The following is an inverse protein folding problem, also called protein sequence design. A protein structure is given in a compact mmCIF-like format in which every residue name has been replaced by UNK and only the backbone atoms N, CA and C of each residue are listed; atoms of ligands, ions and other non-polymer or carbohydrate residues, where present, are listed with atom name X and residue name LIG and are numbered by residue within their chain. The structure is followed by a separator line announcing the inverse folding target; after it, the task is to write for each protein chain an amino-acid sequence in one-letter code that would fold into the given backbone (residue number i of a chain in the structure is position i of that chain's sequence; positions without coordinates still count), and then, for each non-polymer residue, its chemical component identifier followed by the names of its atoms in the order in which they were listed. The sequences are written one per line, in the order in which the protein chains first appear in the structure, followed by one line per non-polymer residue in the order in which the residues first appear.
data_IF_795472309598
#
_entry.id   IF_795472309598
#
_cell.length_a   1.000
_cell.length_b   1.000
_cell.length_c   1.000
_cell.angle_alpha   90.00
_cell.angle_beta   90.00
_cell.angle_gamma   90.00
#
_symmetry.space_group_name_H-M   'P 1'
#
loop_
_entity.id
_entity.type
_entity.pdbx_description
1 polymer ?
#
# COMPACT_ATOMS: atom_id res chain seq x y z
N UNK A 1 -25.07 8.49 -3.55
CA UNK A 1 -25.24 7.61 -4.27
C UNK A 1 -23.95 6.38 -3.38
N UNK A 2 -24.64 4.98 -2.77
CA UNK A 2 -24.37 4.31 -2.06
C UNK A 2 -23.38 2.98 -2.69
N UNK A 3 -22.80 2.50 -2.69
CA UNK A 3 -22.30 1.18 -3.71
C UNK A 3 -22.45 0.11 -2.63
N UNK A 4 -22.67 -0.84 -3.49
CA UNK A 4 -22.17 -2.62 -2.80
C UNK A 4 -20.59 -3.23 -3.94
N UNK A 5 -20.36 -3.54 -2.53
CA UNK A 5 -18.98 -4.22 -3.38
C UNK A 5 -19.32 -4.99 -3.90
N UNK A 6 -18.50 -5.68 -4.61
CA UNK A 6 -18.99 -7.08 -5.82
C UNK A 6 -17.41 -7.54 -5.71
N UNK A 7 -17.25 -8.54 -5.00
CA UNK A 7 -15.95 -9.45 -4.64
C UNK A 7 -16.20 -10.65 -5.60
N UNK A 8 -15.21 -10.53 -6.98
CA UNK A 8 -15.14 -11.52 -7.78
C UNK A 8 -13.88 -12.16 -7.27
N UNK A 9 -13.19 -13.44 -7.81
CA UNK A 9 -12.18 -14.28 -7.68
C UNK A 9 -10.84 -13.19 -8.56
N UNK A 10 -11.49 -12.70 -9.54
CA UNK A 10 -10.67 -12.04 -10.81
C UNK A 10 -10.59 -10.26 -9.68
N UNK A 11 -11.47 -9.75 -9.48
CA UNK A 11 -11.76 -8.65 -8.95
C UNK A 11 -10.62 -8.71 -7.21
N UNK A 12 -10.69 -9.64 -6.64
CA UNK A 12 -9.66 -9.86 -5.22
C UNK A 12 -8.22 -10.10 -5.93
N UNK A 13 -8.11 -10.95 -7.07
CA UNK A 13 -6.51 -11.10 -7.38
C UNK A 13 -6.13 -10.01 -8.20
N UNK A 14 -7.07 -8.88 -8.53
CA UNK A 14 -6.33 -7.72 -9.01
C UNK A 14 -6.21 -6.70 -7.94
N UNK A 15 -7.31 -6.70 -6.71
CA UNK A 15 -6.43 -5.77 -6.13
C UNK A 15 -5.33 -6.27 -4.97
N UNK A 16 -5.01 -8.24 -5.12
CA UNK A 16 -4.11 -8.36 -4.48
C UNK A 16 -2.81 -8.25 -5.04
N UNK A 17 -2.65 -8.46 -6.43
CA UNK A 17 -1.68 -8.13 -7.55
C UNK A 17 -0.97 -6.25 -7.43
N UNK A 18 -2.34 -5.28 -7.45
CA UNK A 18 -2.12 -3.91 -6.88
C UNK A 18 -1.76 -3.74 -5.73
N UNK A 19 -1.68 -4.72 -4.61
CA UNK A 19 -1.27 -4.25 -3.53
C UNK A 19 0.53 -4.84 -3.31
N UNK A 20 0.74 -5.73 -4.19
CA UNK A 20 2.17 -6.01 -4.11
C UNK A 20 2.79 -4.91 -4.68
N UNK A 21 2.07 -4.39 -6.07
CA UNK A 21 3.06 -3.54 -7.29
C UNK A 21 2.97 -2.20 -6.19
N UNK A 22 1.89 -1.67 -5.57
CA UNK A 22 2.42 -0.64 -5.01
C UNK A 22 3.31 -0.83 -3.58
N UNK A 23 3.16 -1.80 -3.05
CA UNK A 23 4.32 -1.86 -1.73
C UNK A 23 5.65 -2.22 -2.76
N UNK A 24 5.61 -2.88 -4.00
CA UNK A 24 7.42 -2.64 -4.73
C UNK A 24 7.53 -1.21 -5.19
N UNK A 25 6.55 -1.04 -5.74
CA UNK A 25 6.87 0.77 -6.32
C UNK A 25 7.09 1.70 -4.97
N UNK A 26 7.07 1.61 -3.70
CA UNK A 26 7.18 2.08 -2.63
C UNK A 26 8.96 1.74 -2.20
N UNK A 27 8.91 0.38 -2.15
CA UNK A 27 10.37 0.43 -2.28
C UNK A 27 11.67 0.25 -2.93
N UNK A 28 11.03 0.86 -4.45
CA UNK A 28 11.88 1.24 -5.42
C UNK A 28 12.07 2.71 -5.58
N UNK A 29 11.03 3.46 -4.66
CA UNK A 29 11.41 4.50 -4.92
C UNK A 29 12.33 5.45 -3.41
N UNK A 30 12.52 4.61 -2.69
CA UNK A 30 12.98 4.13 -1.58
C UNK A 30 14.60 4.08 -2.60
N UNK A 31 15.03 2.73 -2.82
CA UNK A 31 16.04 2.90 -3.74
C UNK A 31 16.18 3.12 -4.94
N UNK A 32 15.76 3.91 -6.09
CA UNK A 32 15.90 4.79 -6.73
C UNK A 32 16.65 6.30 -6.04
N UNK A 33 16.20 7.05 -5.41
CA UNK A 33 16.48 7.88 -4.47
C UNK A 33 17.72 7.76 -3.85
N UNK A 34 17.73 6.55 -3.23
CA UNK A 34 19.50 6.43 -2.91
C UNK A 34 19.87 6.40 -3.69
N UNK A 35 19.74 5.77 -4.68
CA UNK A 35 20.82 5.42 -6.66
C UNK A 35 21.08 6.96 -6.60
N UNK A 36 20.03 7.65 -6.56
CA UNK A 36 20.76 9.19 -7.59
C UNK A 36 21.66 9.66 -6.05
N UNK A 37 21.60 9.69 -5.37
CA UNK A 37 22.26 10.01 -4.41
C UNK A 37 24.22 9.29 -3.91
N UNK A 38 23.70 8.08 -4.33
CA UNK A 38 25.35 7.21 -4.13
C UNK A 38 25.83 7.23 -5.11
N UNK A 39 25.23 6.69 -6.45
CA UNK A 39 25.52 6.38 -8.00
C UNK A 39 25.39 5.15 -8.23
N UNK A 40 24.99 4.09 -6.93
CA UNK A 40 25.09 2.72 -6.70
C UNK A 40 23.51 2.31 -6.25
N UNK A 41 23.19 0.77 -6.57
CA UNK A 41 22.30 0.98 -5.78
C UNK A 41 22.62 -0.36 -4.55
N UNK A 42 22.05 -0.12 -3.28
CA UNK A 42 22.52 -0.69 -2.20
C UNK A 42 21.01 -2.02 -2.03
N UNK A 43 22.16 -2.65 -1.06
CA UNK A 43 21.11 -4.35 -0.58
C UNK A 43 20.04 -4.27 -0.24
N UNK A 44 18.91 -4.64 -0.58
CA UNK A 44 18.09 -4.77 -0.22
C UNK A 44 16.70 -6.35 -0.26
N UNK A 45 16.08 -6.59 0.87
CA UNK A 45 14.49 -7.46 0.65
C UNK A 45 13.58 -7.49 0.11
N UNK A 46 12.65 -7.70 0.72
CA UNK A 46 10.90 -7.59 0.51
C UNK A 46 10.33 -6.38 1.55
N UNK A 47 11.19 -5.90 2.46
CA UNK A 47 10.64 -4.85 3.36
C UNK A 47 11.68 -3.57 4.03
N UNK A 48 12.95 -3.99 3.36
CA UNK A 48 14.29 -3.46 3.96
C UNK A 48 14.82 -3.04 2.95
N UNK A 49 15.85 -1.48 2.93
CA UNK A 49 16.82 -1.53 1.74
C UNK A 49 17.90 -0.45 2.71
N UNK A 50 19.22 -0.82 1.86
CA UNK A 50 20.53 0.16 2.66
C UNK A 50 21.00 0.70 0.95
N UNK A 51 21.75 1.47 1.60
CA UNK A 51 22.63 2.25 0.79
C UNK A 51 24.06 1.71 0.22
N UNK A 52 24.28 1.87 -0.76
CA UNK A 52 25.45 1.12 -1.40
C UNK A 52 26.91 1.34 -0.44
N UNK A 53 27.72 0.33 -0.10
CA UNK A 53 28.73 0.47 1.03
C UNK A 53 29.78 1.50 0.17
N UNK A 54 29.99 1.78 -0.76
CA UNK A 54 30.54 2.99 -1.81
C UNK A 54 30.23 3.93 -1.16
N UNK A 55 28.93 4.68 -0.88
CA UNK A 55 28.39 5.89 -0.72
C UNK A 55 28.87 6.51 0.42
N UNK A 56 29.08 7.73 0.57
CA UNK A 56 29.42 8.96 1.36
C UNK A 56 28.80 8.45 2.55
N UNK A 57 29.93 7.85 3.66
CA UNK A 57 29.11 7.60 5.43
C UNK A 57 28.68 9.09 5.86
N UNK A 58 29.01 9.90 5.36
CA UNK A 58 28.15 11.12 5.80
C UNK A 58 26.62 11.52 4.86
N UNK A 59 26.34 10.31 3.98
CA UNK A 59 24.91 10.73 3.17
C UNK A 59 23.80 10.91 4.46
N UNK A 60 23.44 11.95 3.71
CA UNK A 60 22.04 11.99 4.25
C UNK A 60 20.93 11.25 3.86
N UNK A 61 20.35 10.11 4.49
CA UNK A 61 19.77 9.11 3.71
C UNK A 61 18.13 9.52 4.13
N UNK A 62 17.59 10.73 5.10
CA UNK A 62 16.17 11.19 5.21
C UNK A 62 15.77 11.55 3.94
N UNK A 63 16.29 11.55 2.54
CA UNK A 63 15.34 11.65 0.97
C UNK A 63 15.23 10.24 0.79
N UNK A 64 15.97 9.21 0.90
CA UNK A 64 15.31 8.29 0.08
C UNK A 64 14.74 7.79 1.46
N UNK A 65 14.87 7.95 2.63
CA UNK A 65 13.58 7.23 3.65
C UNK A 65 12.27 7.98 3.09
N UNK A 66 12.23 9.19 2.93
CA UNK A 66 10.98 10.13 2.55
C UNK A 66 10.18 9.49 1.58
N UNK A 67 11.11 9.10 0.78
CA UNK A 67 10.40 9.28 -0.84
C UNK A 67 9.07 8.24 -0.89
N UNK A 68 9.47 7.17 -0.29
CA UNK A 68 8.64 6.05 -0.03
C UNK A 68 7.43 6.43 0.06
N UNK A 69 7.43 7.00 1.32
CA UNK A 69 6.21 7.17 2.16
C UNK A 69 5.44 8.62 1.13
N UNK A 70 6.08 9.25 0.95
CA UNK A 70 5.85 10.86 -0.06
C UNK A 70 4.80 10.43 -1.04
N UNK A 71 5.38 8.98 -1.87
CA UNK A 71 4.75 8.30 -2.86
C UNK A 71 3.89 7.85 -2.45
N UNK A 72 3.51 6.94 -1.51
CA UNK A 72 2.35 6.18 -0.86
C UNK A 72 1.18 7.12 -0.79
N UNK A 73 1.53 8.40 0.18
CA UNK A 73 0.65 9.55 0.20
C UNK A 73 0.61 10.15 -0.85
N UNK A 74 1.04 10.29 -1.65
CA UNK A 74 0.62 10.68 -3.14
C UNK A 74 -0.55 10.00 -4.00
N UNK A 75 -0.28 8.59 -3.63
CA UNK A 75 -1.20 7.72 -4.18
C UNK A 75 -2.27 7.69 -3.60
N UNK A 76 -2.31 7.91 -2.31
CA UNK A 76 -3.70 7.55 -1.70
C UNK A 76 -4.49 8.86 -1.77
N UNK A 77 -4.08 9.83 -2.00
CA UNK A 77 -4.66 11.70 -1.96
C UNK A 77 -4.75 11.21 -3.69
N UNK A 78 -4.61 10.63 -4.20
CA UNK A 78 -4.84 10.58 -5.97
C UNK A 78 -6.26 9.61 -5.72
N UNK A 79 -6.39 8.27 -4.96
CA UNK A 79 -7.32 7.63 -4.83
C UNK A 79 -8.72 8.42 -3.89
N UNK A 80 -8.19 9.20 -3.26
CA UNK A 80 -9.33 10.27 -2.46
C UNK A 80 -9.92 10.91 -3.57
N UNK A 81 -8.81 11.55 -4.23
CA UNK A 81 -9.45 12.53 -5.66
C UNK A 81 -10.42 11.72 -6.18
N UNK A 82 -10.31 10.44 -6.57
CA UNK A 82 -10.84 9.57 -7.19
C UNK A 82 -12.36 9.04 -6.54
N UNK A 83 -12.31 9.04 -5.53
CA UNK A 83 -13.61 9.28 -5.10
C UNK A 83 -14.51 9.79 -5.12
N UNK A 84 -14.35 11.12 -5.42
CA UNK A 84 -14.83 12.18 -5.56
C UNK A 84 -16.66 11.84 -5.73
N UNK A 85 -18.01 12.66 -5.68
CA UNK A 85 -19.03 12.32 -6.20
C UNK A 85 -19.49 12.35 -7.84
N UNK A 86 -18.47 13.35 -8.09
CA UNK A 86 -18.02 13.42 -9.92
C UNK A 86 -17.74 12.53 -10.72
N UNK A 87 -16.88 11.61 -9.89
CA UNK A 87 -16.28 10.78 -10.76
C UNK A 87 -17.35 9.56 -11.18
N UNK A 88 -17.06 8.72 -11.68
CA UNK A 88 -17.08 7.42 -12.49
C UNK A 88 -17.49 6.63 -11.51
N UNK A 89 -18.31 5.50 -11.81
CA UNK A 89 -17.92 4.15 -11.03
C UNK A 89 -17.10 3.44 -11.00
N UNK A 90 -16.03 3.64 -12.08
CA UNK A 90 -14.60 2.81 -12.46
C UNK A 90 -13.70 3.49 -11.84
N UNK A 91 -13.88 4.66 -11.55
CA UNK A 91 -12.84 6.01 -11.09
C UNK A 91 -13.24 5.62 -9.66
N UNK A 92 -14.22 5.58 -8.95
CA UNK A 92 -14.52 5.21 -7.71
C UNK A 92 -14.04 3.89 -7.05
N UNK A 93 -13.67 2.97 -7.43
CA UNK A 93 -13.32 1.78 -7.29
C UNK A 93 -11.95 1.95 -7.78
N UNK A 94 -11.72 2.16 -8.59
CA UNK A 94 -10.21 1.70 -8.98
C UNK A 94 -9.45 3.21 -7.61
N UNK A 95 -10.17 4.03 -7.08
CA UNK A 95 -9.81 4.87 -6.35
C UNK A 95 -9.62 4.68 -5.47
N UNK A 96 -10.40 3.80 -4.59
CA UNK A 96 -10.59 2.94 -3.62
C UNK A 96 -9.62 1.58 -3.17
N UNK A 97 -9.65 0.99 -4.53
CA UNK A 97 -8.60 0.17 -4.63
C UNK A 97 -6.86 0.81 -4.44
N UNK A 98 -7.05 1.82 -4.76
CA UNK A 98 -5.72 2.91 -5.00
C UNK A 98 -5.29 3.17 -3.89
N UNK A 99 -6.26 3.70 -2.77
CA UNK A 99 -6.17 3.84 -0.98
C UNK A 99 -5.61 2.77 -0.02
N UNK A 100 -6.15 1.00 -0.35
CA UNK A 100 -6.28 0.19 -0.14
C UNK A 100 -4.94 -0.38 0.02
N UNK A 101 -4.75 -0.33 -1.29
CA UNK A 101 -3.64 -1.12 -1.74
C UNK A 101 -2.46 -0.42 -1.48
N UNK A 102 -2.12 0.52 -0.92
CA UNK A 102 -1.05 1.51 -0.27
C UNK A 102 -1.00 1.37 1.39
N UNK A 103 -2.06 0.91 1.84
CA UNK A 103 -1.65 0.66 3.36
C UNK A 103 -1.39 1.04 4.26
N UNK A 104 -2.49 2.23 4.23
CA UNK A 104 -2.39 3.56 5.16
C UNK A 104 -2.46 3.70 6.49
N UNK A 105 -2.73 2.67 6.62
CA UNK A 105 -2.86 1.72 8.22
C UNK A 105 -1.57 1.25 8.40
N UNK A 106 -0.99 1.15 8.25
CA UNK A 106 0.53 0.34 8.20
C UNK A 106 1.49 1.63 8.93
N UNK A 107 1.21 2.63 8.21
CA UNK A 107 2.09 4.50 8.30
C UNK A 107 1.68 4.66 9.87
N UNK A 108 0.36 4.74 10.14
CA UNK A 108 -0.01 4.91 11.88
C UNK A 108 0.61 3.75 12.75
N UNK A 109 0.11 2.50 12.24
CA UNK A 109 0.50 1.21 12.88
C UNK A 109 2.35 1.21 13.28
N UNK A 110 3.15 1.35 12.25
CA UNK A 110 4.22 1.50 12.35
C UNK A 110 4.59 3.21 13.35
N UNK A 111 4.15 3.77 13.41
CA UNK A 111 4.67 5.21 14.41
C UNK A 111 3.92 4.72 16.38
N UNK A 112 3.33 3.85 15.69
CA UNK A 112 2.58 3.44 17.13
C UNK A 112 3.42 2.96 17.70
N UNK A 113 4.18 2.00 17.31
CA UNK A 113 5.36 0.94 16.96
C UNK A 113 6.86 1.99 17.82
N UNK A 114 6.35 3.04 17.32
CA UNK A 114 7.86 3.99 17.24
C UNK A 114 8.71 3.28 16.31
N UNK A 115 8.35 2.84 15.11
CA UNK A 115 8.78 2.43 13.70
C UNK A 115 9.20 2.89 12.69
N UNK A 116 9.07 2.36 11.75
CA UNK A 116 8.51 2.98 10.13
C UNK A 116 9.22 4.34 9.63
N UNK A 117 9.16 4.31 8.37
CA UNK A 117 9.75 5.35 7.55
C UNK A 117 9.66 6.44 8.26
N UNK A 118 8.53 7.06 8.51
CA UNK A 118 8.57 8.12 9.23
C UNK A 118 9.00 8.08 10.55
N UNK A 119 9.41 7.03 11.59
CA UNK A 119 10.09 7.00 13.07
C UNK A 119 11.39 7.35 12.48
N UNK A 120 11.92 7.07 11.20
CA UNK A 120 12.95 7.08 11.13
C UNK A 120 13.33 8.56 10.43
N UNK A 121 12.60 9.11 9.56
CA UNK A 121 12.27 10.20 9.01
C UNK A 121 12.76 11.28 10.54
N UNK A 122 11.74 11.07 11.44
CA UNK A 122 11.25 12.19 12.83
C UNK A 122 12.71 12.21 13.58
N UNK A 123 13.51 10.91 13.78
CA UNK A 123 14.51 11.03 14.54
C UNK A 123 15.83 11.62 13.54
N UNK A 124 15.85 11.27 12.26
CA UNK A 124 17.11 12.23 11.97
C UNK A 124 17.21 13.18 11.24
N UNK A 125 15.61 13.55 11.72
CA UNK A 125 15.39 15.94 11.99
C UNK A 125 15.78 15.91 13.09
N UNK A 126 15.38 15.50 14.49
CA UNK A 126 15.07 15.78 16.05
C UNK A 126 16.72 15.06 16.40
N UNK A 127 17.54 14.44 15.45
CA UNK A 127 18.73 14.14 15.91
C UNK A 127 18.76 13.07 17.10
N UNK A 128 17.94 12.30 17.72
CA UNK A 128 17.75 11.55 18.98
C UNK A 128 17.67 10.54 18.07
N UNK A 129 18.14 9.24 18.92
CA UNK A 129 17.96 7.80 18.38
C UNK A 129 16.89 7.50 19.10
N UNK A 130 16.16 8.23 20.36
CA UNK A 130 14.49 7.84 21.12
C UNK A 130 13.65 8.94 20.93
N UNK A 131 12.60 9.05 20.03
CA UNK A 131 11.81 10.31 20.43
C UNK A 131 11.22 10.75 21.46
N UNK A 132 11.18 11.36 21.60
CA UNK A 132 10.66 12.20 23.10
C UNK A 132 9.12 12.21 22.98
N UNK A 133 8.25 12.36 23.90
CA UNK A 133 6.44 11.85 23.87
C UNK A 133 6.56 12.92 22.83
N UNK A 134 6.42 14.62 22.91
CA UNK A 134 5.68 15.86 22.25
C UNK A 134 6.23 15.32 20.90
N UNK A 135 7.49 15.30 20.16
CA UNK A 135 7.83 14.54 18.91
C UNK A 135 7.20 13.21 18.21
N UNK A 136 6.67 12.79 19.36
CA UNK A 136 5.74 11.13 18.85
C UNK A 136 4.41 11.44 18.58
N UNK A 137 3.92 12.35 19.09
CA UNK A 137 2.50 12.58 19.30
C UNK A 137 2.12 13.51 17.84
N UNK A 138 3.15 14.60 17.84
CA UNK A 138 3.31 15.28 16.69
C UNK A 138 3.35 14.51 15.18
N UNK A 139 4.08 14.06 15.40
CA UNK A 139 4.22 12.38 14.01
C UNK A 139 2.83 11.64 13.92
N UNK A 140 2.06 11.18 15.17
CA UNK A 140 0.60 10.61 15.17
C UNK A 140 -0.10 11.87 14.32
N UNK A 141 0.04 12.68 15.11
CA UNK A 141 -1.31 13.70 14.11
C UNK A 141 -0.90 13.81 13.03
N UNK A 142 -0.02 14.37 12.25
CA UNK A 142 0.91 14.83 10.60
C UNK A 142 0.08 12.91 9.93
N UNK A 143 0.29 12.13 10.53
CA UNK A 143 0.09 11.10 10.19
C UNK A 143 -1.62 10.75 10.03
N UNK A 144 -2.21 10.80 11.11
CA UNK A 144 -3.68 11.10 11.25
C UNK A 144 -4.43 11.98 10.06
N UNK A 145 -3.91 13.52 10.22
CA UNK A 145 -4.37 14.27 9.48
C UNK A 145 -4.08 13.97 7.43
N UNK A 146 -3.15 12.81 7.30
CA UNK A 146 -2.89 12.91 6.06
C UNK A 146 -3.84 11.72 5.46
N UNK A 147 -4.56 10.70 6.87
CA UNK A 147 -5.11 9.53 6.17
C UNK A 147 -6.22 9.63 6.67
N UNK A 148 -6.76 10.07 8.06
CA UNK A 148 -8.22 10.55 8.36
C UNK A 148 -9.12 10.88 7.33
N UNK A 149 -8.97 12.21 6.56
CA UNK A 149 -9.69 12.48 5.79
C UNK A 149 -10.19 11.24 4.11
N UNK A 150 -8.89 10.57 4.30
CA UNK A 150 -9.10 9.44 2.53
C UNK A 150 -9.90 8.27 3.74
N UNK A 151 -10.01 7.95 4.87
CA UNK A 151 -10.75 7.25 5.74
C UNK A 151 -12.11 7.33 5.74
N UNK A 152 -12.24 8.60 6.18
CA UNK A 152 -13.65 9.04 5.97
C UNK A 152 -14.70 9.32 4.16
N UNK A 153 -13.30 9.59 3.55
CA UNK A 153 -14.02 9.37 1.97
C UNK A 153 -14.37 8.45 1.55
N UNK A 154 -13.45 7.11 2.25
CA UNK A 154 -13.75 5.48 2.06
C UNK A 154 -14.63 4.83 2.60
N UNK A 155 -15.10 5.12 3.79
CA UNK A 155 -16.37 5.21 4.74
C UNK A 155 -17.59 5.22 4.10
N UNK A 156 -17.69 6.92 3.85
CA UNK A 156 -18.43 7.45 3.05
C UNK A 156 -19.42 6.69 1.56
N UNK A 157 -18.66 5.94 0.85
CA UNK A 157 -18.92 5.55 -0.04
C UNK A 157 -19.23 4.07 0.13
N UNK A 158 -19.26 3.10 1.20
CA UNK A 158 -19.92 1.98 1.82
C UNK A 158 -20.92 1.92 1.76
N UNK A 159 -21.95 0.86 1.33
CA UNK A 159 -23.61 0.58 1.54
C UNK A 159 -23.69 0.70 3.82
N UNK A 160 -24.61 1.58 3.95
CA UNK A 160 -24.42 0.84 5.58
C UNK A 160 -24.67 -0.35 6.35
N UNK A 161 -25.42 -0.78 5.66
CA UNK A 161 -25.60 -2.57 6.20
C UNK A 161 -24.24 -3.55 6.31
N UNK A 162 -23.38 -3.46 5.70
CA UNK A 162 -22.13 -3.90 5.85
C UNK A 162 -20.70 -3.33 6.10
N UNK A 163 -20.65 -1.73 6.10
CA UNK A 163 -19.68 -0.80 5.84
C UNK A 163 -18.97 -1.40 7.10
N UNK A 164 -19.03 -1.20 8.76
CA UNK A 164 -18.24 -1.41 9.33
C UNK A 164 -17.09 -2.54 9.34
N UNK A 165 -17.90 -3.76 8.96
CA UNK A 165 -16.88 -5.29 8.59
C UNK A 165 -16.33 -5.25 7.24
N UNK A 166 -16.91 -4.39 6.25
CA UNK A 166 -16.12 -4.28 4.95
C UNK A 166 -14.46 -3.43 5.20
N UNK A 167 -14.94 -2.36 6.19
CA UNK A 167 -14.42 -1.39 6.22
C UNK A 167 -12.70 -1.62 7.51
N UNK A 168 -12.87 -2.47 8.15
CA UNK A 168 -12.43 -3.25 9.09
C UNK A 168 -11.38 -4.01 8.34
N UNK A 169 -11.90 -5.04 7.46
CA UNK A 169 -10.95 -6.23 6.09
C UNK A 169 -10.33 -5.11 5.25
N UNK A 170 -10.44 -4.11 4.69
CA UNK A 170 -9.61 -3.35 4.32
C UNK A 170 -8.67 -2.55 4.83
N UNK A 171 -8.83 -2.52 6.52
CA UNK A 171 -7.95 -1.56 7.21
C UNK A 171 -7.01 -2.77 7.65
N UNK A 172 -6.97 -3.92 8.05
CA UNK A 172 -6.38 -4.76 8.50
C UNK A 172 -5.55 -6.10 7.66
N UNK A 173 -7.00 -6.03 6.49
CA UNK A 173 -6.83 -7.41 5.53
C UNK A 173 -5.51 -7.18 4.84
N UNK A 174 -5.16 -5.87 4.37
CA UNK A 174 -3.50 -6.01 3.53
C UNK A 174 -2.60 -5.60 4.19
N UNK A 175 -2.44 -5.30 5.24
CA UNK A 175 -1.51 -4.98 6.27
C UNK A 175 -1.12 -6.90 6.78
N UNK A 176 -2.05 -7.41 6.84
CA UNK A 176 -1.72 -8.76 7.67
C UNK A 176 -1.40 -9.59 6.41
N UNK A 177 -1.59 -9.81 5.21
CA UNK A 177 -1.51 -9.94 3.83
C UNK A 177 0.39 -9.77 3.51
N UNK A 178 0.37 -8.20 3.64
CA UNK A 178 1.53 -7.71 3.02
C UNK A 178 2.57 -8.42 4.27
N UNK A 179 2.40 -8.11 5.62
CA UNK A 179 3.27 -8.60 6.50
C UNK A 179 3.71 -10.14 6.76
N UNK A 180 2.50 -11.10 6.31
CA UNK A 180 2.86 -12.41 6.45
C UNK A 180 3.62 -12.97 4.99
N UNK A 181 3.30 -12.40 3.75
CA UNK A 181 3.92 -12.29 2.63
C UNK A 181 5.15 -11.93 2.25
N UNK A 182 5.63 -10.83 2.72
CA UNK A 182 6.84 -10.47 2.44
C UNK A 182 7.91 -10.34 4.02
N UNK A 183 7.36 -10.58 5.69
CA UNK A 183 8.52 -10.40 6.58
C UNK A 183 8.62 -12.16 6.71
N UNK A 184 7.25 -12.71 6.70
CA UNK A 184 7.02 -14.08 7.46
C UNK A 184 7.24 -15.17 6.17
N UNK A 185 7.08 -15.21 4.89
CA UNK A 185 7.15 -16.25 3.92
C UNK A 185 8.29 -15.50 2.90
N UNK A 186 8.45 -14.47 2.16
CA UNK A 186 9.54 -13.94 1.23
C UNK A 186 11.00 -13.91 2.24
N UNK A 187 10.84 -13.16 2.99
CA UNK A 187 12.43 -13.05 4.13
C UNK A 187 13.16 -14.33 4.61
N UNK A 188 12.05 -15.50 5.21
CA UNK A 188 12.79 -16.47 5.52
C UNK A 188 12.81 -17.47 4.38
N UNK A 189 12.49 -17.43 2.94
CA UNK A 189 13.12 -18.04 1.89
C UNK A 189 14.52 -17.40 1.36
N UNK A 190 14.53 -16.04 1.44
CA UNK A 190 15.49 -15.39 1.74
C UNK A 190 17.16 -16.20 2.12
N UNK A 191 16.14 -16.35 3.79
CA UNK A 191 17.78 -16.55 4.68
C UNK A 191 17.82 -17.88 4.95
N UNK A 192 17.15 -19.00 4.03
CA UNK A 192 17.55 -20.26 3.53
C UNK A 192 18.31 -20.13 2.55
N UNK A 193 18.59 -18.96 1.33
CA UNK A 193 19.52 -19.24 0.75
C UNK A 193 18.39 -19.43 -1.07
N UNK A 194 17.63 -18.85 -0.69
CA UNK A 194 16.39 -19.19 -2.09
C UNK A 194 15.95 -18.58 -2.66
N UNK A 195 17.05 -18.54 -3.93
CA UNK A 195 17.52 -17.21 -5.05
C UNK A 195 17.72 -15.77 -4.61
N UNK A 196 18.46 -15.89 -3.43
CA UNK A 196 19.05 -14.93 -2.16
C UNK A 196 20.12 -14.17 -3.17
N UNK A 197 20.88 -14.63 -4.19
CA UNK A 197 21.68 -13.81 -5.00
C UNK A 197 21.30 -12.73 -5.61
N UNK A 198 22.45 -12.01 -5.12
CA UNK A 198 22.08 -10.38 -6.05
C UNK A 198 22.23 -10.14 -7.37
N UNK A 199 20.94 -9.49 -7.72
CA UNK A 199 20.55 -9.27 -9.31
C UNK A 199 20.03 -8.25 -9.55
N UNK A 200 18.97 -8.04 -10.32
CA UNK A 200 18.81 -6.43 -10.77
C UNK A 200 18.85 -5.17 -10.06
N UNK A 201 18.45 -4.17 -9.76
CA UNK A 201 18.40 -2.73 -8.76
C UNK A 201 18.34 -3.30 -7.31
N UNK A 202 19.81 -3.97 -6.84
CA UNK A 202 20.32 -4.54 -5.60
C UNK A 202 19.58 -5.48 -4.42
N UNK A 203 18.45 -6.06 -5.46
CA UNK A 203 17.29 -7.05 -4.92
C UNK A 203 17.78 -8.46 -5.07
N UNK A 204 17.76 -9.46 -4.48
CA UNK A 204 18.12 -10.90 -4.79
C UNK A 204 16.70 -11.21 -6.18
N UNK A 205 17.45 -11.90 -6.58
CA UNK A 205 16.66 -12.36 -7.91
C UNK A 205 14.85 -13.19 -7.54
N UNK A 206 14.98 -14.03 -6.24
CA UNK A 206 13.84 -14.06 -5.87
C UNK A 206 12.31 -12.77 -5.74
N UNK A 207 12.77 -11.22 -5.24
CA UNK A 207 12.35 -10.05 -5.25
C UNK A 207 11.87 -9.75 -6.56
N UNK A 208 12.93 -10.05 -7.62
CA UNK A 208 12.45 -9.64 -8.79
C UNK A 208 11.43 -10.91 -9.39
N UNK A 209 11.64 -11.82 -9.08
CA UNK A 209 10.45 -13.03 -9.52
C UNK A 209 8.96 -12.77 -9.10
N UNK A 210 9.30 -12.03 -7.65
CA UNK A 210 7.61 -12.07 -6.80
C UNK A 210 7.30 -10.98 -8.21
N UNK A 211 8.24 -9.79 -7.93
CA UNK A 211 7.37 -8.61 -8.39
C UNK A 211 6.83 -8.94 -9.93
N UNK A 212 8.01 -9.73 -10.69
CA UNK A 212 7.35 -9.48 -11.88
C UNK A 212 5.96 -10.49 -12.25
N UNK A 213 6.09 -11.35 -11.28
CA UNK A 213 4.98 -11.95 -11.46
C UNK A 213 3.59 -11.23 -11.09
N UNK A 214 3.47 -10.93 -9.86
CA UNK A 214 2.64 -9.62 -9.49
C UNK A 214 2.26 -8.56 -10.77
N UNK A 215 3.44 -8.12 -10.85
CA UNK A 215 3.10 -7.27 -12.13
C UNK A 215 2.49 -7.28 -13.48
N UNK A 216 3.11 -8.37 -13.59
CA UNK A 216 2.15 -9.51 -14.89
C UNK A 216 0.45 -9.88 -14.77
N UNK A 217 0.73 -10.34 -13.75
CA UNK A 217 -0.73 -10.76 -13.43
C UNK A 217 -1.81 -8.84 -13.20
N UNK A 218 -1.15 -7.95 -12.52
CA UNK A 218 -1.92 -7.26 -12.49
C UNK A 218 -2.02 -6.75 -14.14
N UNK A 219 -1.31 -6.64 -14.85
CA UNK A 219 -1.56 -6.35 -16.30
C UNK A 219 -2.62 -6.85 -17.19
N UNK A 220 -2.49 -8.26 -16.63
CA UNK A 220 -4.03 -8.94 -16.96
C UNK A 220 -4.94 -8.83 -16.56
N UNK A 221 -5.10 -8.42 -15.51
CA UNK A 221 -6.01 -8.56 -14.93
C UNK A 221 -6.60 -7.29 -14.06
N UNK A 222 -6.28 -5.99 -14.77
CA UNK A 222 -6.03 -4.69 -14.06
C UNK A 222 -7.69 -3.94 -14.45
N UNK A 223 -7.94 -4.14 -15.68
CA UNK A 223 -9.70 -3.65 -15.68
C UNK A 223 -10.79 -4.19 -14.47
N UNK A 224 -10.23 -4.94 -14.10
CA UNK A 224 -11.05 -5.70 -12.80
C UNK A 224 -11.01 -4.70 -11.16
N UNK A 225 -9.81 -3.81 -11.74
CA UNK A 225 -10.00 -2.68 -10.26
C UNK A 225 -10.94 -1.78 -10.33
N UNK A 226 -11.48 -1.11 -11.68
CA UNK A 226 -12.42 -0.56 -11.80
C UNK A 226 -14.47 -1.27 -11.86
N UNK A 227 -14.29 -2.48 -11.23
CA UNK A 227 -15.31 -3.20 -11.00
C UNK A 227 -15.37 -3.95 -10.04
N UNK A 228 -14.84 -3.40 -8.56
CA UNK A 228 -14.89 -3.46 -7.31
C UNK A 228 -16.85 -2.86 -6.45
N UNK A 229 -16.93 -1.71 -7.68
CA UNK A 229 -18.20 -1.22 -7.20
C UNK A 229 -19.25 -2.04 -8.34
N UNK A 230 -20.07 -2.06 -7.50
CA UNK A 230 -21.59 -2.16 -8.14
C UNK A 230 -22.91 -0.95 -7.97
N UNK A 231 -23.62 -0.67 -9.03
CA UNK A 231 -24.79 0.12 -8.54
C UNK A 231 -25.70 -0.28 -7.87
N UNK A 232 -26.47 0.08 -6.41
CA UNK A 232 -27.06 -1.04 -6.02
C UNK A 232 -28.63 -1.09 -6.11
N UNK A 233 -28.72 -0.36 -7.25
CA UNK A 233 -30.79 -0.80 -7.88
C UNK A 233 -30.37 -2.05 -9.35
N UNK A 234 -29.48 -1.92 -9.65
CA UNK A 234 -29.39 -3.48 -10.66
C UNK A 234 -29.40 -4.70 -10.15
N UNK A 235 -29.11 -4.31 -8.53
CA UNK A 235 -29.56 -5.81 -8.01
C UNK A 235 -30.42 -6.16 -7.72
N UNK A 236 -31.65 -5.30 -6.86
CA UNK A 236 -33.07 -5.22 -6.79
C UNK A 236 -33.82 -5.86 -7.76
N UNK A 237 -33.23 -5.35 -9.27
CA UNK A 237 -34.28 -5.19 -10.28
C UNK A 237 -34.21 -7.31 -10.34
N UNK A 238 -32.95 -7.54 -10.16
CA UNK A 238 -32.34 -8.87 -10.64
C UNK A 238 -32.51 -9.72 -9.79
N UNK A 239 -33.04 -9.14 -8.46
CA UNK A 239 -33.71 -10.04 -7.39
C UNK A 239 -35.26 -10.31 -7.50
N UNK A 240 -35.79 -9.21 -7.44
CA UNK A 240 -37.41 -9.12 -8.36
C UNK A 240 -37.61 -10.43 -9.64
N UNK A 241 -36.77 -10.48 -10.64
CA UNK A 241 -36.88 -11.61 -11.93
C UNK A 241 -36.93 -13.20 -11.23
N UNK A 242 -36.52 -13.25 -10.07
CA UNK A 242 -36.13 -14.41 -9.34
C UNK A 242 -37.17 -15.51 -8.54
N UNK A 243 -38.47 -14.85 -8.34
CA UNK A 243 -39.58 -15.31 -8.04
C UNK A 243 -40.38 -15.64 -8.59
N UNK A 244 -40.94 -16.70 -9.16
CA UNK A 244 -41.47 -17.19 -10.41
C UNK A 244 -42.92 -17.14 -9.30
N UNK A 245 -43.72 -16.41 -9.43
CA UNK A 245 -45.09 -16.23 -8.99
C UNK A 245 -45.87 -17.36 -9.44
N UNK A 246 -45.59 -18.41 -7.93
CA UNK A 246 -46.89 -19.35 -7.66
C UNK A 246 -47.66 -19.39 -6.82
#
# INVERSE_FOLDING_TARGET
MQFKLHFTLNSLLAFLAFLFVCHELHELIHTAVAYWQCGCWGQRDFNAWQVCTTCSPNINTVWATASGPMFTYLLVWVGWWLMRKRATLAQQSFGFALVWANVPFARLFTVLMKGGDEGVITRAIVGQSKLPIGVWLVEIVVILLLVVPVFVRAWQLLAVQKRLGVFISFLIGPLLIEFISMHKIGNQLLAKGVFAQESILGSPLLVNIWNGMWLTLLLIIFRNLGRLFQPQEQLAFKREKVIPSF
#
